data_IF_587587628790
#
_entry.id   IF_587587628790
#
_cell.length_a   1.000
_cell.length_b   1.000
_cell.length_c   1.000
_cell.angle_alpha   90.00
_cell.angle_beta   90.00
_cell.angle_gamma   90.00
#
_symmetry.space_group_name_H-M   'P 1'
#
loop_
_entity.id
_entity.type
_entity.pdbx_description
1 polymer ?
#
# COMPACT_ATOMS: atom_id res chain seq x y z
N UNK A 1 141.44 4.41 50.94
CA UNK A 1 140.11 5.40 51.71
C UNK A 1 138.67 4.94 51.24
N UNK A 2 138.14 3.28 50.69
CA UNK A 2 137.18 2.98 49.88
C UNK A 2 136.17 2.46 50.36
N UNK A 3 135.93 2.40 51.20
CA UNK A 3 134.84 1.70 51.72
C UNK A 3 133.61 2.70 52.60
N UNK A 4 134.63 3.89 53.01
CA UNK A 4 133.74 4.83 53.67
C UNK A 4 132.68 5.51 52.36
N UNK A 5 133.14 6.12 51.11
CA UNK A 5 132.26 6.54 50.18
C UNK A 5 131.50 5.80 49.74
N UNK A 6 131.37 4.48 49.06
CA UNK A 6 130.47 3.12 49.15
C UNK A 6 129.12 3.38 50.32
N UNK A 7 129.42 3.58 51.51
CA UNK A 7 128.51 3.15 52.17
C UNK A 7 127.31 5.08 52.05
N UNK A 8 128.13 5.89 51.90
CA UNK A 8 127.01 7.11 51.49
C UNK A 8 126.56 7.22 50.67
N UNK A 9 126.79 6.62 49.40
CA UNK A 9 126.55 6.76 48.01
C UNK A 9 125.14 5.97 48.27
N UNK A 10 124.85 4.78 48.94
CA UNK A 10 123.80 3.85 49.17
C UNK A 10 122.85 4.31 49.98
N UNK A 11 123.21 5.38 51.08
CA UNK A 11 122.25 5.90 51.96
C UNK A 11 121.86 7.38 51.20
N UNK A 12 122.05 7.55 50.20
CA UNK A 12 121.86 8.89 49.29
C UNK A 12 120.98 8.67 48.48
N UNK A 13 121.08 7.37 47.63
CA UNK A 13 120.35 7.06 46.86
C UNK A 13 118.93 6.36 47.73
N UNK A 14 119.04 5.90 48.55
CA UNK A 14 117.85 5.21 49.60
C UNK A 14 117.01 6.77 49.75
N UNK A 15 117.68 7.79 50.31
CA UNK A 15 116.95 8.99 50.79
C UNK A 15 116.39 9.54 48.96
N UNK A 16 116.69 9.58 48.12
CA UNK A 16 116.60 10.41 46.44
C UNK A 16 114.90 9.20 46.44
N UNK A 17 114.71 8.27 46.74
CA UNK A 17 113.89 6.96 46.31
C UNK A 17 112.81 7.48 47.41
N UNK A 18 112.86 7.80 48.72
CA UNK A 18 112.10 8.57 49.67
C UNK A 18 111.25 9.88 49.14
N UNK A 19 112.50 10.58 48.64
CA UNK A 19 111.93 12.12 48.12
C UNK A 19 110.89 11.84 47.12
N UNK A 20 111.32 11.26 46.24
CA UNK A 20 110.53 10.72 45.18
C UNK A 20 109.18 10.00 45.31
N UNK A 21 109.08 9.10 45.90
CA UNK A 21 108.08 8.44 46.73
C UNK A 21 106.84 9.65 47.17
N UNK A 22 107.16 10.24 48.07
CA UNK A 22 106.62 11.52 48.18
C UNK A 22 105.91 12.79 47.12
N UNK A 23 107.24 12.80 46.25
CA UNK A 23 106.95 13.68 45.16
C UNK A 23 105.90 13.00 44.14
N UNK A 24 105.79 11.61 43.69
CA UNK A 24 104.99 10.80 42.45
C UNK A 24 103.87 11.25 42.68
N UNK A 25 103.27 11.86 41.76
CA UNK A 25 101.48 12.15 41.18
C UNK A 25 100.85 10.46 41.00
N UNK A 26 98.96 10.16 41.84
CA UNK A 26 99.09 9.26 41.27
C UNK A 26 98.91 8.65 39.44
N UNK A 27 98.74 9.46 38.51
CA UNK A 27 99.21 9.10 37.09
C UNK A 27 100.85 8.99 36.95
N UNK A 28 101.53 8.82 37.30
CA UNK A 28 102.84 8.32 37.37
C UNK A 28 102.98 6.84 38.37
N UNK A 29 102.44 6.64 39.45
CA UNK A 29 102.56 5.49 40.44
C UNK A 29 101.74 4.63 40.21
N UNK A 30 100.45 4.90 39.32
CA UNK A 30 99.44 3.91 38.32
C UNK A 30 100.22 3.22 37.78
N UNK A 31 101.25 3.78 36.87
CA UNK A 31 102.22 3.14 35.68
C UNK A 31 102.52 2.08 35.68
N UNK A 32 102.04 0.62 35.00
CA UNK A 32 102.58 -0.88 35.23
C UNK A 32 104.53 -0.55 35.06
N UNK A 33 104.84 -1.54 36.16
CA UNK A 33 106.12 -1.63 36.37
C UNK A 33 106.99 -0.13 36.78
N UNK A 34 106.36 0.09 37.56
CA UNK A 34 106.84 1.70 37.84
C UNK A 34 107.69 1.78 39.12
N UNK A 35 106.88 1.02 40.16
CA UNK A 35 107.26 0.48 41.81
C UNK A 35 108.72 -0.65 41.37
N UNK A 36 108.66 -0.93 39.93
CA UNK A 36 110.15 -1.72 39.69
C UNK A 36 111.01 -1.12 39.29
N UNK A 37 110.70 -0.80 38.28
CA UNK A 37 112.08 0.86 37.82
C UNK A 37 112.26 1.78 38.92
N UNK A 38 111.60 2.18 39.57
CA UNK A 38 112.47 2.87 40.71
C UNK A 38 112.78 2.58 41.82
N UNK A 39 112.33 0.89 41.90
CA UNK A 39 113.67 0.27 42.78
C UNK A 39 114.66 -0.33 42.13
N UNK A 40 114.29 -0.70 41.49
CA UNK A 40 116.15 -1.20 39.98
C UNK A 40 117.23 0.15 40.15
N UNK A 41 116.65 1.29 40.18
CA UNK A 41 117.31 2.51 39.39
C UNK A 41 118.40 2.71 40.94
N UNK A 42 119.66 2.53 39.98
CA UNK A 42 121.11 2.73 40.47
C UNK A 42 121.70 4.11 40.59
N UNK A 43 120.83 5.25 40.04
CA UNK A 43 121.28 6.35 39.69
C UNK A 43 120.23 7.75 39.81
N UNK A 44 120.60 8.70 39.83
CA UNK A 44 118.91 9.90 40.02
C UNK A 44 118.94 9.95 38.77
N UNK A 45 119.31 9.79 37.46
CA UNK A 45 119.16 9.66 35.85
C UNK A 45 118.19 8.14 35.68
N UNK A 46 118.33 6.96 36.50
CA UNK A 46 117.73 6.32 36.01
C UNK A 46 115.98 6.36 37.03
N UNK A 47 116.02 7.10 38.18
CA UNK A 47 114.80 7.21 38.70
C UNK A 47 114.20 8.37 37.90
N UNK A 48 114.88 9.42 37.12
CA UNK A 48 113.87 10.20 36.49
C UNK A 48 113.53 9.56 35.25
N UNK A 49 114.19 8.75 34.73
CA UNK A 49 113.69 7.38 33.39
C UNK A 49 112.76 6.84 33.91
N UNK A 50 112.72 6.44 35.04
CA UNK A 50 111.48 5.45 35.52
C UNK A 50 110.37 6.17 35.90
N UNK A 51 110.15 7.55 35.90
CA UNK A 51 109.05 8.37 35.76
C UNK A 51 108.24 8.96 34.44
N UNK A 52 109.42 8.61 33.53
CA UNK A 52 108.62 8.77 32.33
C UNK A 52 107.39 7.79 31.51
N UNK A 53 106.32 8.71 31.22
CA UNK A 53 105.09 7.33 31.09
C UNK A 53 106.01 6.41 29.90
N UNK A 54 105.68 5.34 30.10
CA UNK A 54 106.19 4.26 29.04
C UNK A 54 105.05 4.47 27.54
N UNK A 55 105.61 5.05 26.42
CA UNK A 55 105.08 4.86 25.23
C UNK A 55 104.27 3.51 24.70
N UNK A 56 102.71 3.99 25.03
CA UNK A 56 101.97 2.72 25.00
C UNK A 56 101.85 2.28 23.59
N UNK A 57 102.84 1.50 23.53
CA UNK A 57 102.85 0.59 21.80
C UNK A 57 101.23 -0.14 21.53
N UNK A 58 100.76 0.48 21.45
CA UNK A 58 99.17 0.04 20.78
C UNK A 58 99.62 -0.90 19.30
N UNK A 59 99.50 -2.10 19.60
CA UNK A 59 99.66 -3.46 18.59
C UNK A 59 98.73 -2.94 17.67
N UNK A 60 99.40 -3.45 16.17
CA UNK A 60 98.37 -2.91 14.87
C UNK A 60 97.22 -4.00 15.26
N UNK A 61 97.15 -4.56 15.63
CA UNK A 61 96.21 -5.62 15.49
C UNK A 61 94.63 -4.96 16.08
N UNK A 62 95.03 -4.18 17.22
CA UNK A 62 94.05 -4.00 18.43
C UNK A 62 94.06 -2.13 17.71
N UNK A 63 94.78 -1.40 16.61
CA UNK A 63 93.85 -0.74 16.18
C UNK A 63 93.49 -1.06 14.86
N UNK A 64 93.29 -2.02 14.17
CA UNK A 64 92.66 -2.40 12.78
C UNK A 64 90.91 -2.88 13.49
N UNK A 65 91.13 -3.71 14.63
CA UNK A 65 89.65 -3.98 15.13
C UNK A 65 89.45 -2.71 15.75
N UNK A 66 89.80 -1.82 16.51
CA UNK A 66 88.88 -0.35 16.47
C UNK A 66 88.58 0.60 15.49
N UNK A 67 89.23 0.19 13.99
CA UNK A 67 89.14 0.85 13.22
C UNK A 67 87.84 -0.05 12.44
N UNK A 68 87.93 -1.32 12.52
CA UNK A 68 86.60 -2.08 12.05
C UNK A 68 85.40 -1.95 12.53
N UNK A 69 85.32 -2.30 13.80
CA UNK A 69 84.77 -1.80 14.97
C UNK A 69 83.65 -0.74 14.81
N UNK A 70 84.39 0.85 14.49
CA UNK A 70 83.87 1.95 13.91
C UNK A 70 83.37 1.72 12.86
N UNK A 71 84.11 1.44 11.92
CA UNK A 71 83.43 1.43 10.07
C UNK A 71 81.86 0.55 10.75
N UNK A 72 81.72 -0.72 11.22
CA UNK A 72 80.62 -1.38 11.02
C UNK A 72 79.61 -0.44 12.45
N UNK A 73 80.44 0.48 13.00
CA UNK A 73 79.09 1.45 14.31
C UNK A 73 78.38 2.24 13.01
N UNK A 74 79.37 3.35 12.00
CA UNK A 74 78.86 3.84 11.10
C UNK A 74 77.80 3.28 10.47
N UNK A 75 78.35 2.06 9.53
CA UNK A 75 77.24 0.88 8.84
C UNK A 75 76.05 0.97 9.26
N UNK A 76 76.12 0.64 10.85
CA UNK A 76 74.88 -0.14 11.57
C UNK A 76 73.67 1.39 11.76
N UNK A 77 74.70 2.82 12.31
CA UNK A 77 73.37 3.82 12.05
C UNK A 77 73.16 4.71 10.70
N UNK A 78 73.95 4.05 9.81
CA UNK A 78 73.05 4.41 7.99
C UNK A 78 72.12 3.70 8.07
N UNK A 79 72.38 2.53 8.41
CA UNK A 79 71.41 1.24 8.44
C UNK A 79 69.65 1.84 9.44
N UNK A 80 70.22 2.09 10.43
CA UNK A 80 68.98 2.22 11.48
C UNK A 80 68.25 3.72 10.90
N UNK A 81 69.28 4.51 9.98
CA UNK A 81 68.82 5.94 9.62
C UNK A 81 67.72 5.75 8.56
N UNK A 82 68.48 5.15 7.54
CA UNK A 82 67.71 4.25 6.34
C UNK A 82 65.83 3.64 6.88
N UNK A 83 66.41 2.91 8.04
CA UNK A 83 65.15 2.19 8.30
C UNK A 83 64.11 3.19 8.99
N UNK A 84 64.40 4.30 9.99
CA UNK A 84 64.05 5.06 10.56
C UNK A 84 63.01 5.93 9.28
N UNK A 85 64.03 6.30 8.40
CA UNK A 85 63.31 6.95 7.25
C UNK A 85 61.93 6.20 6.35
N UNK A 86 62.65 4.80 6.25
CA UNK A 86 61.24 4.08 5.63
C UNK A 86 60.19 3.87 7.15
N UNK A 87 59.84 3.92 8.19
CA UNK A 87 59.45 3.27 8.76
C UNK A 87 58.41 5.47 9.09
N UNK A 88 58.65 6.57 9.22
CA UNK A 88 58.26 7.86 8.86
C UNK A 88 57.54 7.68 7.53
N UNK A 89 58.02 7.09 6.19
CA UNK A 89 57.07 7.22 4.92
C UNK A 89 55.91 6.49 5.00
N UNK A 90 56.38 4.95 5.75
CA UNK A 90 55.17 3.62 6.11
C UNK A 90 54.11 4.42 6.68
N UNK A 91 54.87 5.32 8.14
CA UNK A 91 53.55 5.37 8.92
C UNK A 91 52.54 6.77 8.77
N UNK A 92 53.72 7.80 7.55
CA UNK A 92 52.79 8.96 7.03
C UNK A 92 51.59 8.40 6.28
N UNK A 93 52.12 7.19 5.28
CA UNK A 93 51.51 6.40 4.61
C UNK A 93 49.83 6.07 4.98
N UNK A 94 50.15 5.49 6.00
CA UNK A 94 49.20 4.84 6.77
C UNK A 94 48.07 5.86 7.21
N UNK A 95 48.84 6.81 7.96
CA UNK A 95 47.91 8.42 8.67
C UNK A 95 46.87 8.96 6.98
N UNK A 96 47.28 8.93 6.08
CA UNK A 96 46.64 9.62 4.72
C UNK A 96 45.87 7.92 4.61
N UNK A 97 46.14 7.04 4.63
CA UNK A 97 44.79 5.95 3.99
C UNK A 97 43.86 5.81 5.37
N UNK A 98 44.39 6.08 6.49
CA UNK A 98 42.95 5.73 7.32
C UNK A 98 42.52 6.99 7.55
N UNK A 99 42.77 8.45 6.89
CA UNK A 99 41.79 9.69 6.94
C UNK A 99 41.03 9.33 5.89
N UNK A 100 41.55 8.63 4.62
CA UNK A 100 40.56 8.80 3.16
C UNK A 100 39.68 7.34 3.41
N UNK A 101 40.12 6.18 4.14
CA UNK A 101 38.77 5.38 4.77
C UNK A 101 37.71 6.22 5.87
N UNK A 102 38.48 6.70 6.41
CA UNK A 102 36.89 7.49 7.64
C UNK A 102 36.31 8.14 6.75
N UNK A 103 36.88 9.17 5.77
CA UNK A 103 36.06 10.26 4.71
C UNK A 103 34.97 9.05 3.84
N UNK A 104 35.78 7.82 3.14
CA UNK A 104 34.70 6.99 2.81
C UNK A 104 33.56 6.47 3.18
N UNK A 105 34.34 5.89 4.63
CA UNK A 105 32.91 5.10 5.49
C UNK A 105 31.67 6.37 5.74
N UNK A 106 32.10 7.67 6.15
CA UNK A 106 31.03 9.07 6.31
C UNK A 106 29.99 8.92 4.79
N UNK A 107 30.87 9.10 3.39
CA UNK A 107 30.12 8.96 2.37
C UNK A 107 29.36 7.88 2.06
N UNK A 108 29.68 6.90 2.41
CA UNK A 108 29.03 5.50 2.40
C UNK A 108 27.78 5.62 3.51
N UNK A 109 27.82 5.89 4.62
CA UNK A 109 26.62 6.39 5.39
C UNK A 109 25.63 7.33 5.00
N UNK A 110 26.54 8.54 4.87
CA UNK A 110 25.20 9.46 3.81
C UNK A 110 24.32 9.48 2.77
N UNK A 111 25.40 8.25 1.97
CA UNK A 111 24.72 7.85 1.15
C UNK A 111 23.35 6.91 1.02
N UNK A 112 23.58 5.94 2.04
CA UNK A 112 22.69 4.57 2.62
C UNK A 112 21.68 5.21 3.50
N UNK A 113 21.74 6.59 3.90
CA UNK A 113 20.78 7.29 4.85
C UNK A 113 19.65 7.70 3.47
N UNK A 114 20.26 8.81 2.63
CA UNK A 114 19.82 9.52 1.68
C UNK A 114 18.89 8.13 0.71
N UNK A 115 19.54 6.10 0.47
CA UNK A 115 18.90 5.64 -0.05
C UNK A 115 17.67 5.39 0.55
N UNK A 116 17.65 5.42 1.81
CA UNK A 116 16.62 5.12 3.11
C UNK A 116 15.65 6.37 2.66
N UNK A 117 15.55 7.25 2.55
CA UNK A 117 15.09 8.50 2.35
C UNK A 117 14.08 8.38 0.68
N UNK A 118 15.09 7.83 -0.48
CA UNK A 118 14.55 7.92 -1.61
C UNK A 118 13.69 6.53 -1.52
N UNK A 119 13.56 5.78 -0.80
CA UNK A 119 13.07 4.50 -0.79
C UNK A 119 11.77 4.47 0.10
N UNK A 120 11.64 5.44 1.26
CA UNK A 120 10.12 5.99 1.96
C UNK A 120 9.57 6.66 0.94
N UNK A 121 10.34 7.66 0.38
CA UNK A 121 9.27 8.40 -0.91
C UNK A 121 8.87 8.00 -1.97
N UNK A 122 9.20 6.96 -2.38
CA UNK A 122 9.12 5.74 -3.46
C UNK A 122 7.75 5.05 -3.07
N UNK A 123 8.12 4.44 -1.74
CA UNK A 123 6.45 3.48 -1.44
C UNK A 123 5.64 4.64 -1.29
N UNK A 124 5.87 6.33 -0.89
CA UNK A 124 4.86 6.66 -0.56
C UNK A 124 3.85 7.72 -1.74
N UNK A 125 4.83 7.64 -3.11
CA UNK A 125 4.56 7.84 -4.29
C UNK A 125 3.74 6.68 -4.94
N UNK A 126 4.00 5.36 -4.69
CA UNK A 126 3.04 4.22 -4.90
C UNK A 126 1.99 4.26 -4.42
N UNK A 127 1.72 4.35 -3.23
CA UNK A 127 0.85 4.40 -2.29
C UNK A 127 -0.31 6.03 -2.87
N UNK A 128 0.41 6.61 -2.89
CA UNK A 128 -0.61 8.10 -3.66
C UNK A 128 -0.96 7.51 -5.25
N UNK A 129 -0.02 6.66 -6.26
CA UNK A 129 -0.67 6.13 -7.37
C UNK A 129 -1.75 5.10 -7.59
N UNK A 130 -1.72 3.91 -6.60
CA UNK A 130 -2.53 2.85 -6.53
C UNK A 130 -3.49 3.76 -5.81
N UNK A 131 -3.99 4.98 -5.38
CA UNK A 131 -5.21 6.04 -4.37
C UNK A 131 -5.88 6.09 -5.51
N UNK A 132 -5.18 6.90 -6.27
CA UNK A 132 -5.66 7.92 -7.76
C UNK A 132 -6.01 6.63 -8.72
N UNK A 133 -5.73 6.05 -8.74
CA UNK A 133 -5.93 4.40 -9.71
C UNK A 133 -7.03 4.01 -9.02
N UNK A 134 -7.33 4.04 -8.07
CA UNK A 134 -8.68 3.63 -7.77
C UNK A 134 -9.66 4.54 -7.36
N UNK A 135 -9.54 5.78 -7.55
CA UNK A 135 -10.72 7.05 -7.65
C UNK A 135 -10.97 6.96 -9.36
N UNK A 136 -9.71 6.50 -10.00
CA UNK A 136 -10.05 6.14 -11.80
C UNK A 136 -11.04 5.39 -12.01
N UNK A 137 -10.84 4.26 -11.80
CA UNK A 137 -12.02 3.18 -11.83
C UNK A 137 -13.16 3.72 -11.08
N UNK A 138 -13.29 4.26 -9.92
CA UNK A 138 -14.44 4.73 -9.39
C UNK A 138 -15.20 5.63 -10.27
N UNK A 139 -14.74 6.34 -10.89
CA UNK A 139 -15.22 7.74 -11.80
C UNK A 139 -15.66 6.91 -13.17
N UNK A 140 -14.73 5.92 -13.77
CA UNK A 140 -15.13 4.87 -15.09
C UNK A 140 -16.25 4.17 -14.50
N UNK A 141 -16.14 3.75 -13.54
CA UNK A 141 -17.98 2.94 -13.24
C UNK A 141 -18.77 3.84 -12.39
N UNK A 142 -18.83 5.15 -12.71
CA UNK A 142 -19.76 6.21 -12.37
C UNK A 142 -20.30 6.89 -14.09
N UNK A 143 -19.37 6.82 -15.14
CA UNK A 143 -19.52 7.01 -15.95
C UNK A 143 -20.48 5.77 -16.86
N UNK A 144 -20.12 4.75 -16.97
CA UNK A 144 -20.78 3.63 -17.01
C UNK A 144 -22.33 3.41 -16.70
N UNK A 145 -22.66 3.84 -15.35
CA UNK A 145 -23.67 4.07 -15.34
C UNK A 145 -24.81 5.17 -15.42
N UNK A 146 -23.90 6.20 -15.78
CA UNK A 146 -24.96 7.18 -16.22
C UNK A 146 -25.14 7.36 -17.74
N UNK A 147 -23.69 6.72 -18.73
CA UNK A 147 -24.58 5.99 -20.00
C UNK A 147 -25.53 5.92 -20.26
N UNK A 148 -25.72 4.19 -19.92
CA UNK A 148 -26.29 3.44 -19.19
C UNK A 148 -28.50 4.01 -19.07
N UNK A 149 -27.93 4.90 -18.09
CA UNK A 149 -29.15 5.58 -17.99
C UNK A 149 -29.69 6.70 -19.00
N UNK A 150 -28.88 7.15 -19.71
CA UNK A 150 -28.81 8.35 -20.48
C UNK A 150 -29.33 7.50 -21.49
N UNK A 151 -29.00 6.37 -21.92
CA UNK A 151 -29.65 5.71 -23.01
C UNK A 151 -31.06 5.01 -23.04
N UNK A 152 -31.24 4.29 -21.43
CA UNK A 152 -32.84 4.23 -21.00
C UNK A 152 -33.57 5.29 -20.99
N UNK A 153 -33.26 6.51 -20.70
CA UNK A 153 -33.82 7.65 -20.60
C UNK A 153 -34.49 8.19 -21.88
N UNK A 154 -33.26 8.16 -22.83
CA UNK A 154 -33.72 7.83 -24.51
C UNK A 154 -34.55 7.42 -25.22
N UNK A 155 -34.34 6.06 -24.75
CA UNK A 155 -35.29 4.71 -25.42
C UNK A 155 -36.97 5.01 -24.82
N UNK A 156 -36.96 5.17 -23.78
CA UNK A 156 -38.47 5.81 -22.82
C UNK A 156 -39.01 7.19 -23.45
N UNK A 157 -38.14 8.01 -23.73
CA UNK A 157 -38.56 9.86 -24.44
C UNK A 157 -39.05 9.09 -26.05
N UNK A 158 -38.00 8.34 -26.68
CA UNK A 158 -38.37 8.21 -28.16
C UNK A 158 -39.55 7.27 -27.87
N UNK A 159 -40.04 6.67 -27.02
CA UNK A 159 -41.27 5.59 -26.76
C UNK A 159 -42.53 6.26 -26.38
N UNK A 160 -42.57 7.02 -25.55
CA UNK A 160 -43.40 8.32 -25.26
C UNK A 160 -43.67 9.30 -26.23
N UNK A 161 -42.65 9.69 -26.79
CA UNK A 161 -43.11 10.34 -28.21
C UNK A 161 -43.52 9.76 -29.11
N UNK A 162 -43.53 8.49 -29.79
CA UNK A 162 -44.44 7.88 -30.80
C UNK A 162 -45.86 7.51 -29.87
N UNK A 163 -46.04 7.03 -28.37
CA UNK A 163 -47.27 6.83 -27.76
C UNK A 163 -47.86 8.75 -27.69
N UNK A 164 -47.25 9.32 -28.01
CA UNK A 164 -48.08 10.79 -28.17
C UNK A 164 -49.06 11.50 -29.20
N UNK A 165 -47.48 10.62 -30.93
CA UNK A 165 -48.32 10.81 -31.46
C UNK A 165 -49.77 9.70 -32.02
N UNK A 166 -49.71 8.36 -31.56
CA UNK A 166 -50.82 7.91 -31.35
C UNK A 166 -51.65 8.60 -31.15
N UNK A 167 -52.12 8.99 -29.42
CA UNK A 167 -52.93 9.32 -28.52
C UNK A 167 -53.47 10.69 -29.07
N UNK A 168 -52.57 11.36 -30.15
CA UNK A 168 -52.92 13.07 -30.89
C UNK A 168 -53.57 12.76 -31.67
N UNK A 169 -53.62 11.53 -32.73
CA UNK A 169 -54.43 11.18 -33.88
C UNK A 169 -55.67 10.05 -33.60
N UNK A 170 -55.97 9.34 -32.04
CA UNK A 170 -57.17 8.80 -31.78
C UNK A 170 -57.71 9.97 -30.99
N UNK A 171 -57.45 10.87 -30.61
CA UNK A 171 -58.06 12.26 -29.98
C UNK A 171 -58.31 13.26 -30.68
N UNK A 172 -58.11 13.36 -31.99
CA UNK A 172 -58.28 14.12 -33.19
C UNK A 172 -59.67 13.39 -33.96
N UNK A 173 -59.22 12.22 -34.20
CA UNK A 173 -60.65 11.25 -34.54
C UNK A 173 -61.99 11.31 -33.50
N UNK A 174 -61.69 11.38 -32.45
CA UNK A 174 -62.91 11.11 -31.53
C UNK A 174 -63.54 12.47 -30.99
N UNK A 175 -62.84 13.56 -31.17
CA UNK A 175 -63.19 15.26 -31.08
C UNK A 175 -64.64 14.99 -32.60
N UNK A 176 -63.74 14.41 -33.78
CA UNK A 176 -64.82 14.90 -34.97
C UNK A 176 -66.04 14.37 -34.61
N UNK A 177 -65.48 12.87 -34.10
CA UNK A 177 -66.88 11.84 -34.17
C UNK A 177 -67.91 12.27 -33.22
N UNK A 178 -67.66 12.86 -31.91
CA UNK A 178 -67.71 13.58 -31.28
C UNK A 178 -68.95 14.90 -31.61
N UNK A 179 -68.46 15.59 -32.27
CA UNK A 179 -68.78 17.36 -33.06
C UNK A 179 -69.96 16.28 -33.60
N UNK A 180 -69.36 15.24 -34.83
CA UNK A 180 -70.80 14.75 -35.45
C UNK A 180 -72.00 14.47 -34.81
N UNK A 181 -71.60 13.81 -33.23
CA UNK A 181 -73.18 12.98 -32.41
C UNK A 181 -73.46 14.41 -31.65
N UNK A 182 -72.58 15.32 -32.00
CA UNK A 182 -73.11 16.59 -31.35
C UNK A 182 -74.33 17.50 -31.89
N UNK A 183 -73.82 17.91 -33.65
CA UNK A 183 -74.58 18.34 -34.09
C UNK A 183 -75.84 17.61 -34.61
N UNK A 184 -75.92 16.11 -34.50
CA UNK A 184 -77.01 15.47 -34.91
C UNK A 184 -78.04 15.29 -33.89
N UNK A 185 -77.54 15.77 -32.59
CA UNK A 185 -78.08 15.69 -31.21
C UNK A 185 -79.01 17.25 -31.20
N UNK A 186 -78.18 18.49 -31.43
CA UNK A 186 -78.72 19.26 -31.61
C UNK A 186 -79.75 19.66 -32.77
N UNK A 187 -79.98 19.23 -34.12
CA UNK A 187 -80.90 18.51 -34.99
C UNK A 187 -81.89 17.74 -34.75
N UNK A 188 -81.91 16.94 -33.89
CA UNK A 188 -83.04 15.96 -33.22
C UNK A 188 -83.66 17.53 -31.81
N UNK A 189 -82.69 17.53 -30.90
CA UNK A 189 -83.37 18.92 -29.92
C UNK A 189 -84.32 20.20 -30.87
N UNK A 190 -83.74 20.32 -32.42
CA UNK A 190 -84.10 21.51 -33.02
C UNK A 190 -85.81 21.11 -33.37
N UNK A 191 -85.84 20.22 -34.11
CA UNK A 191 -87.01 19.43 -34.42
C UNK A 191 -88.09 18.76 -32.83
N UNK A 192 -87.42 18.97 -32.00
CA UNK A 192 -88.07 18.51 -30.65
C UNK A 192 -89.09 20.17 -30.41
N UNK A 193 -90.08 20.44 -30.65
CA UNK A 193 -91.14 21.66 -30.60
C UNK A 193 -91.23 21.34 -29.56
N UNK A 194 -91.23 22.61 -28.08
CA UNK A 194 -91.20 22.07 -27.06
C UNK A 194 -93.27 21.82 -26.55
N UNK A 195 -94.31 22.15 -27.76
CA UNK A 195 -95.42 21.78 -27.65
C UNK A 195 -95.20 20.01 -27.45
N UNK A 196 -95.66 19.97 -26.40
CA UNK A 196 -96.17 18.83 -26.35
C UNK A 196 -97.73 18.61 -27.16
N UNK A 197 -97.01 17.76 -28.05
CA UNK A 197 -98.94 17.64 -28.75
C UNK A 197 -99.62 16.25 -28.16
N UNK A 198 -100.14 16.05 -28.12
CA UNK A 198 -101.18 15.04 -26.95
C UNK A 198 -100.70 13.38 -27.99
N UNK A 199 -100.37 13.30 -29.21
CA UNK A 199 -99.26 12.33 -29.73
C UNK A 199 -98.48 12.24 -29.07
N UNK A 200 -97.12 12.88 -28.91
CA UNK A 200 -95.84 12.58 -28.06
C UNK A 200 -95.81 12.40 -26.18
N UNK A 201 -97.30 12.84 -26.03
CA UNK A 201 -97.52 12.20 -24.55
C UNK A 201 -97.77 10.70 -24.66
N UNK A 202 -98.57 10.39 -24.93
CA UNK A 202 -99.38 9.13 -25.66
C UNK A 202 -98.14 8.09 -26.29
N UNK A 203 -97.17 8.61 -27.15
CA UNK A 203 -95.74 7.40 -27.45
C UNK A 203 -94.55 7.42 -26.23
N UNK A 204 -94.67 8.89 -25.07
CA UNK A 204 -93.83 8.59 -24.02
C UNK A 204 -94.51 7.84 -23.01
N UNK A 205 -95.86 7.50 -22.85
CA UNK A 205 -96.38 6.64 -22.09
C UNK A 205 -96.07 5.28 -22.22
N UNK A 206 -96.96 4.78 -23.93
CA UNK A 206 -96.61 3.34 -24.59
C UNK A 206 -95.04 2.81 -24.40
N UNK A 207 -93.86 3.77 -24.55
CA UNK A 207 -92.90 3.66 -24.04
C UNK A 207 -92.22 2.91 -22.77
N UNK A 208 -92.69 3.51 -22.25
CA UNK A 208 -92.80 3.30 -20.76
C UNK A 208 -93.27 1.99 -20.62
N UNK A 209 -94.39 1.74 -20.98
CA UNK A 209 -94.89 0.44 -20.47
C UNK A 209 -94.81 -0.74 -21.32
N UNK A 210 -93.88 -0.41 -22.34
CA UNK A 210 -93.38 -1.68 -23.39
C UNK A 210 -92.05 -2.01 -22.78
N UNK A 211 -90.85 -0.81 -22.15
CA UNK A 211 -89.60 -0.91 -21.59
C UNK A 211 -90.55 -1.86 -20.07
N UNK A 212 -91.67 -1.51 -19.47
CA UNK A 212 -91.66 -2.47 -18.16
C UNK A 212 -91.80 -3.86 -18.47
N UNK A 213 -92.56 -4.13 -19.77
CA UNK A 213 -93.31 -5.06 -20.39
C UNK A 213 -91.66 -6.09 -21.13
N UNK A 214 -90.92 -5.78 -21.34
CA UNK A 214 -89.34 -6.36 -21.47
C UNK A 214 -89.10 -6.61 -20.64
N UNK A 215 -88.65 -5.72 -19.36
CA UNK A 215 -87.75 -6.29 -18.33
C UNK A 215 -88.57 -7.49 -18.04
N UNK A 216 -90.09 -7.65 -17.41
CA UNK A 216 -90.87 -8.98 -17.00
C UNK A 216 -90.82 -10.12 -17.98
N UNK A 217 -90.58 -9.67 -19.15
CA UNK A 217 -90.72 -11.02 -19.72
C UNK A 217 -89.10 -11.01 -20.09
N UNK A 218 -87.95 -10.58 -20.14
CA UNK A 218 -86.53 -10.62 -19.42
C UNK A 218 -85.89 -11.82 -18.11
N UNK A 219 -86.73 -11.25 -17.01
CA UNK A 219 -87.24 -11.50 -16.25
C UNK A 219 -88.16 -13.16 -15.86
N UNK A 220 -89.10 -13.03 -16.90
CA UNK A 220 -89.33 -14.75 -16.76
C UNK A 220 -88.77 -15.64 -17.96
N UNK A 221 -87.67 -15.06 -18.92
CA UNK A 221 -86.91 -15.70 -19.72
C UNK A 221 -85.43 -16.89 -19.23
N UNK A 222 -85.11 -15.57 -17.68
CA UNK A 222 -84.17 -15.87 -17.29
C UNK A 222 -84.34 -16.99 -16.39
N UNK A 223 -85.63 -16.85 -15.98
CA UNK A 223 -86.30 -17.97 -14.75
C UNK A 223 -86.49 -19.11 -15.46
N UNK A 224 -86.89 -19.12 -16.41
CA UNK A 224 -87.31 -20.26 -17.59
C UNK A 224 -86.07 -20.74 -17.81
N UNK A 225 -84.86 -20.00 -17.97
CA UNK A 225 -83.66 -20.47 -18.21
C UNK A 225 -82.89 -21.47 -16.87
N UNK A 226 -82.96 -20.67 -15.79
CA UNK A 226 -82.38 -21.40 -14.46
C UNK A 226 -83.28 -22.63 -14.32
N UNK A 227 -84.56 -23.09 -14.94
CA UNK A 227 -85.49 -23.85 -14.37
C UNK A 227 -85.50 -24.87 -15.53
N UNK A 228 -85.12 -24.99 -16.71
CA UNK A 228 -84.57 -25.71 -17.67
C UNK A 228 -83.33 -26.16 -17.91
N UNK A 229 -82.68 -27.45 -17.33
CA UNK A 229 -81.23 -28.12 -17.27
C UNK A 229 -81.36 -28.72 -18.83
N UNK A 230 -81.27 -27.77 -20.07
CA UNK A 230 -81.09 -28.66 -20.86
C UNK A 230 -79.86 -29.53 -21.23
N UNK A 231 -79.03 -29.23 -20.40
CA UNK A 231 -77.20 -30.13 -20.15
C UNK A 231 -77.56 -31.26 -19.08
N UNK A 232 -78.59 -31.31 -18.78
CA UNK A 232 -79.18 -32.89 -18.37
C UNK A 232 -80.55 -33.60 -18.10
N UNK A 233 -80.90 -32.96 -20.16
CA UNK A 233 -82.36 -33.93 -20.63
C UNK A 233 -81.75 -34.71 -21.67
N UNK A 234 -82.43 -36.06 -21.75
CA UNK A 234 -82.33 -36.61 -22.74
C UNK A 234 -82.08 -36.33 -24.17
N UNK A 235 -81.40 -36.88 -25.30
CA UNK A 235 -81.08 -36.36 -26.01
C UNK A 235 -82.41 -36.38 -27.06
N UNK A 236 -83.08 -37.54 -27.33
CA UNK A 236 -84.19 -37.91 -28.00
C UNK A 236 -84.93 -36.80 -27.29
N UNK A 237 -85.14 -36.80 -26.15
CA UNK A 237 -86.45 -35.87 -25.05
C UNK A 237 -86.01 -34.50 -25.50
N UNK A 238 -84.56 -33.85 -25.72
CA UNK A 238 -84.64 -32.41 -26.47
C UNK A 238 -84.86 -32.54 -27.79
N UNK A 239 -84.74 -33.68 -29.06
CA UNK A 239 -85.24 -33.89 -30.49
C UNK A 239 -86.88 -33.46 -30.44
N UNK A 240 -87.82 -34.42 -29.60
CA UNK A 240 -89.17 -34.21 -29.30
C UNK A 240 -89.86 -33.28 -29.01
N UNK A 241 -89.28 -32.08 -28.46
CA UNK A 241 -89.49 -31.02 -27.68
C UNK A 241 -88.85 -29.80 -28.89
N UNK A 242 -88.24 -29.92 -29.71
CA UNK A 242 -87.60 -29.12 -30.70
C UNK A 242 -88.66 -29.62 -32.21
N UNK A 243 -88.34 -30.75 -32.49
CA UNK A 243 -89.57 -31.30 -33.41
C UNK A 243 -91.54 -30.90 -32.93
N UNK A 244 -91.39 -30.41 -32.14
CA UNK A 244 -92.93 -29.73 -31.83
C UNK A 244 -93.83 -31.24 -31.87
N UNK A 245 -93.78 -32.43 -31.57
CA UNK A 245 -94.85 -33.40 -31.23
C UNK A 245 -95.62 -33.39 -30.09
N UNK A 246 -96.93 -33.37 -30.66
CA UNK A 246 -98.16 -33.40 -29.72
C UNK A 246 -97.76 -34.05 -28.28
N UNK A 247 -97.20 -34.96 -28.66
CA UNK A 247 -97.23 -36.40 -27.40
C UNK A 247 -97.23 -35.80 -26.61
N UNK A 248 -96.30 -35.28 -26.31
CA UNK A 248 -95.29 -34.80 -25.07
C UNK A 248 -96.38 -33.81 -24.11
N UNK A 249 -96.79 -33.16 -24.85
CA UNK A 249 -97.88 -32.46 -23.89
C UNK A 249 -99.24 -33.14 -23.22
N UNK A 250 -98.87 -34.45 -23.02
CA UNK A 250 -99.92 -35.24 -22.18
C UNK A 250 -99.10 -35.45 -21.02
N UNK A 251 -98.11 -35.66 -20.75
CA UNK A 251 -97.38 -35.80 -19.51
C UNK A 251 -97.13 -34.90 -18.63
N UNK A 252 -97.15 -33.48 -18.66
CA UNK A 252 -98.02 -32.77 -17.83
C UNK A 252 -99.16 -31.62 -17.89
N UNK A 253 -99.90 -32.90 -17.71
CA UNK A 253 -100.85 -32.65 -16.69
C UNK A 253 -101.47 -33.82 -15.67
N UNK A 254 -101.16 -33.13 -14.59
CA UNK A 254 -101.36 -33.86 -13.29
C UNK A 254 -101.76 -34.79 -12.72
N UNK A 255 -101.10 -35.34 -11.73
CA UNK A 255 -101.85 -35.61 -10.33
C UNK A 255 -101.41 -35.00 -9.03
N UNK A 256 -102.41 -35.12 -8.41
CA UNK A 256 -102.22 -34.28 -7.29
C UNK A 256 -102.31 -34.29 -5.70
N UNK A 257 -101.93 -34.24 -4.59
CA UNK A 257 -102.35 -34.90 -3.31
C UNK A 257 -100.38 -34.91 -2.24
N UNK A 258 -100.75 -33.37 -1.83
CA UNK A 258 -100.91 -33.47 -0.01
C UNK A 258 -100.02 -34.19 1.05
N UNK A 259 -99.60 -33.89 1.84
CA UNK A 259 -99.65 -32.59 2.48
C UNK A 259 -98.46 -32.16 3.43
N UNK A 260 -98.44 -31.20 3.95
CA UNK A 260 -98.95 -30.46 4.85
C UNK A 260 -98.88 -30.29 6.54
N UNK A 261 -98.10 -29.20 7.24
CA UNK A 261 -97.82 -28.80 8.32
C UNK A 261 -97.08 -27.76 8.51
N UNK A 262 -97.45 -26.54 9.26
CA UNK A 262 -98.36 -26.32 10.27
C UNK A 262 -99.07 -24.93 10.11
N UNK A 263 -99.72 -24.35 10.56
CA UNK A 263 -100.46 -23.83 11.57
C UNK A 263 -99.50 -22.74 12.64
N UNK A 264 -99.99 -21.19 12.94
CA UNK A 264 -99.87 -20.59 13.67
C UNK A 264 -100.66 -19.30 13.74
N UNK A 265 -101.57 -19.17 13.78
CA UNK A 265 -102.67 -17.86 13.86
C UNK A 265 -102.11 -16.24 13.46
N UNK A 266 -103.31 -15.41 13.07
CA UNK A 266 -104.66 -15.31 13.33
C UNK A 266 -105.87 -14.58 12.87
N UNK A 267 -106.86 -14.53 13.26
CA UNK A 267 -107.70 -13.27 12.54
C UNK A 267 -107.76 -11.84 12.87
N UNK A 268 -108.09 -11.17 12.11
CA UNK A 268 -108.46 -9.42 12.38
C UNK A 268 -108.78 -8.71 11.79
N UNK A 269 -110.40 -8.59 12.06
CA UNK A 269 -110.70 -8.17 10.14
C UNK A 269 -111.46 -6.87 11.18
N UNK A 270 -110.97 -5.51 10.37
CA UNK A 270 -111.84 -4.54 10.89
C UNK A 270 -110.30 -3.36 10.92
#
# INVERSE_FOLDING_TARGET
MSRVCRVHDSKFMDLCRFIGELHWGPEVRGQSGFAQRVREATSLQQMLAATARPAIVVQDSLTRQLADARAQLSSCEEERRCIANKLFEVQRSREATEHLLREATADREAAQIEAKRIKGREIALHRQFSNMQATIHGHQDLYDKLENRLMLARAESAELSKNLKIAREVYKREIVAYKVSYDRLHQLLSLTDPVETTLTHKLRVRNRELVSQNKRLQKTASSLRSRIRLDEMDPETLVLMIEGESSFLIFIQCHPLSCRFLIGAQLGTH
#
